data_IF_031774185362
#
_entry.id   IF_031774185362
#
_cell.length_a   1.000
_cell.length_b   1.000
_cell.length_c   1.000
_cell.angle_alpha   90.00
_cell.angle_beta   90.00
_cell.angle_gamma   90.00
#
_symmetry.space_group_name_H-M   'P 1'
#
loop_
_entity.id
_entity.type
_entity.pdbx_description
1 polymer ?
#
# COMPACT_ATOMS: atom_id res chain seq x y z
N UNK A 1 -3.85 9.41 2.42
CA UNK A 1 -5.17 8.74 2.76
C UNK A 1 -4.88 8.64 4.14
N UNK A 2 -5.69 9.10 5.01
CA UNK A 2 -5.89 9.17 6.73
C UNK A 2 -6.93 7.79 7.28
N UNK A 3 -6.74 6.69 6.84
CA UNK A 3 -7.94 5.21 7.18
C UNK A 3 -7.11 5.07 8.46
N UNK A 4 -8.23 4.64 9.39
CA UNK A 4 -7.45 3.58 10.52
C UNK A 4 -7.25 1.89 9.67
N UNK A 5 -6.04 1.33 10.05
CA UNK A 5 -5.72 0.24 9.74
C UNK A 5 -6.91 -0.70 9.42
N UNK A 6 -8.43 -0.91 10.52
CA UNK A 6 -9.22 -1.27 10.78
C UNK A 6 -10.04 -1.32 9.75
N UNK A 7 -10.31 0.24 9.17
CA UNK A 7 -11.36 0.96 8.14
C UNK A 7 -10.46 0.19 6.65
N UNK A 8 -9.74 0.35 6.61
CA UNK A 8 -8.79 0.05 5.41
C UNK A 8 -9.06 -1.35 5.38
N UNK A 9 -9.15 -2.64 6.03
CA UNK A 9 -9.03 -3.93 6.22
C UNK A 9 -10.31 -4.38 5.89
N UNK A 10 -11.62 -3.74 5.96
CA UNK A 10 -13.04 -3.81 6.35
C UNK A 10 -13.25 -3.91 4.87
N UNK A 11 -12.73 -2.23 3.95
CA UNK A 11 -13.21 -1.92 2.68
C UNK A 11 -13.42 -3.52 1.41
N UNK A 12 -14.67 -3.00 0.25
CA UNK A 12 -14.54 -4.27 0.01
C UNK A 12 -13.63 -3.19 -1.41
N UNK A 13 -13.48 -4.27 -2.37
CA UNK A 13 -12.82 -3.92 -3.64
C UNK A 13 -13.38 -2.79 -4.43
N UNK A 14 -14.64 -2.39 -4.00
CA UNK A 14 -15.41 -1.45 -5.20
C UNK A 14 -15.08 -0.16 -4.16
N UNK A 15 -15.18 -0.11 -3.11
CA UNK A 15 -15.10 1.00 -2.14
C UNK A 15 -13.34 1.39 -1.92
N UNK A 16 -12.27 0.48 -2.02
CA UNK A 16 -11.14 0.75 -2.30
C UNK A 16 -10.94 1.36 -3.04
N UNK A 17 -11.44 1.38 -4.64
CA UNK A 17 -11.37 2.11 -5.54
C UNK A 17 -11.80 3.35 -5.75
N UNK A 18 -13.11 3.44 -5.47
CA UNK A 18 -13.44 4.92 -4.71
C UNK A 18 -12.61 5.56 -3.93
N UNK A 19 -11.87 4.92 -3.24
CA UNK A 19 -11.75 5.61 -1.91
C UNK A 19 -9.96 6.37 -2.79
N UNK A 20 -9.26 5.06 -3.19
CA UNK A 20 -8.11 5.82 -3.89
C UNK A 20 -8.35 6.65 -5.42
N UNK A 21 -9.48 6.26 -5.78
CA UNK A 21 -10.24 7.40 -6.71
C UNK A 21 -9.99 8.96 -6.73
N UNK A 22 -10.88 9.13 -5.71
CA UNK A 22 -11.02 10.32 -4.33
C UNK A 22 -9.82 10.80 -3.94
N UNK A 23 -8.63 10.28 -3.01
CA UNK A 23 -7.69 10.48 -2.77
C UNK A 23 -6.43 11.22 -3.79
N UNK A 24 -6.65 10.47 -4.90
CA UNK A 24 -5.20 10.51 -6.06
C UNK A 24 -5.29 10.91 -7.23
N UNK A 25 -7.09 10.69 -7.91
CA UNK A 25 -7.29 11.24 -8.67
C UNK A 25 -7.54 9.48 -9.89
N UNK A 26 -8.03 9.95 -10.97
CA UNK A 26 -8.23 9.01 -12.05
C UNK A 26 -6.36 8.81 -12.58
N UNK A 27 -5.76 8.16 -11.72
CA UNK A 27 -4.37 7.81 -12.28
C UNK A 27 -4.20 6.25 -12.75
N UNK A 28 -3.92 6.46 -13.95
CA UNK A 28 -3.34 5.24 -14.49
C UNK A 28 -2.49 4.80 -14.96
N UNK A 29 -1.76 4.61 -13.49
CA UNK A 29 0.10 4.37 -13.56
C UNK A 29 0.11 3.05 -13.89
N UNK A 30 1.21 3.38 -14.55
CA UNK A 30 1.51 1.75 -14.84
C UNK A 30 1.83 0.70 -13.85
N UNK A 31 1.65 -0.54 -13.63
CA UNK A 31 2.24 -1.28 -12.86
C UNK A 31 3.14 -1.33 -12.69
N UNK A 32 3.84 -1.62 -11.31
CA UNK A 32 5.22 -1.75 -11.14
C UNK A 32 6.27 -2.98 -11.92
N UNK A 33 6.96 -2.49 -12.30
CA UNK A 33 8.16 -3.88 -12.57
C UNK A 33 8.49 -4.15 -11.84
N UNK A 34 8.89 -5.69 -11.90
CA UNK A 34 9.89 -6.67 -10.99
C UNK A 34 10.88 -5.79 -10.33
N UNK A 35 11.36 -5.02 -11.85
CA UNK A 35 12.86 -4.55 -10.95
C UNK A 35 12.53 -3.43 -10.13
N UNK A 36 11.86 -2.52 -10.40
CA UNK A 36 11.29 -1.21 -9.51
C UNK A 36 10.89 -1.92 -7.83
N UNK A 37 10.15 -3.03 -8.42
CA UNK A 37 9.40 -3.69 -7.04
C UNK A 37 10.79 -4.41 -6.36
N UNK A 38 12.10 -4.85 -6.70
CA UNK A 38 13.74 -5.01 -5.83
C UNK A 38 13.95 -4.10 -5.72
N UNK A 39 13.92 -3.00 -5.91
CA UNK A 39 14.56 -1.30 -5.94
C UNK A 39 14.19 -1.00 -4.44
N UNK A 40 12.78 -1.52 -4.29
CA UNK A 40 11.58 -0.54 -2.72
C UNK A 40 12.51 -1.51 -1.84
N UNK A 41 12.43 -3.04 -2.50
CA UNK A 41 12.72 -4.47 -1.37
C UNK A 41 14.29 -3.88 -0.47
N UNK A 42 14.60 -3.44 -2.10
CA UNK A 42 16.26 -2.79 -0.89
C UNK A 42 16.07 -1.54 -0.54
N UNK A 43 15.50 -0.98 -0.50
CA UNK A 43 15.52 0.31 -0.09
C UNK A 43 14.82 0.16 1.77
N UNK A 44 13.58 -0.69 2.00
CA UNK A 44 13.64 -0.61 2.83
C UNK A 44 13.20 -2.42 3.04
N UNK A 45 13.92 -2.73 3.47
CA UNK A 45 14.56 -4.13 4.15
C UNK A 45 13.69 -4.80 5.07
N UNK A 46 12.74 -5.68 4.93
CA UNK A 46 11.91 -6.05 6.17
C UNK A 46 13.11 -6.62 7.42
N UNK A 47 12.56 -6.16 8.43
CA UNK A 47 13.25 -6.47 9.32
C UNK A 47 12.78 -7.03 10.38
N UNK A 48 12.91 -7.82 11.57
CA UNK A 48 13.41 -8.58 12.65
C UNK A 48 12.36 -7.33 13.92
N UNK A 49 12.84 -5.81 13.34
CA UNK A 49 12.14 -4.98 14.54
C UNK A 49 10.99 -5.02 14.87
N UNK A 50 10.01 -5.37 14.64
CA UNK A 50 8.47 -5.82 14.92
C UNK A 50 8.46 -7.19 15.57
N UNK A 51 9.64 -8.09 15.77
CA UNK A 51 9.50 -8.84 16.79
C UNK A 51 10.02 -8.72 18.20
N UNK A 52 10.63 -7.82 18.33
CA UNK A 52 11.07 -7.54 19.84
C UNK A 52 10.30 -6.72 20.48
N UNK A 53 9.08 -6.94 19.85
CA UNK A 53 8.06 -6.18 21.28
C UNK A 53 6.80 -6.47 21.49
N UNK A 54 7.34 -7.75 22.44
CA UNK A 54 6.43 -8.36 23.03
C UNK A 54 6.87 -7.88 24.49
#
# INVERSE_FOLDING_TARGET
>A
MRLSPKDFWAMTPRELDAALSGAFGHRAGQPLSRADLAALMQAYPDGDEHAGRT
#
